data_IF_627703251118
#
_entry.id   IF_627703251118
#
_cell.length_a   1.000
_cell.length_b   1.000
_cell.length_c   1.000
_cell.angle_alpha   90.00
_cell.angle_beta   90.00
_cell.angle_gamma   90.00
#
_symmetry.space_group_name_H-M   'P 1'
#
loop_
_entity.id
_entity.type
_entity.pdbx_description
1 polymer ?
#
# COMPACT_ATOMS: atom_id res chain seq x y z
N UNK A 1 13.85 2.82 -16.71
CA UNK A 1 12.85 3.00 -15.56
C UNK A 1 13.69 3.80 -14.82
N UNK A 2 13.28 5.25 -14.33
CA UNK A 2 13.85 6.27 -13.53
C UNK A 2 13.29 5.87 -11.77
N UNK A 3 13.92 5.83 -10.89
CA UNK A 3 13.91 5.82 -9.79
C UNK A 3 14.01 6.99 -8.89
N UNK A 4 12.99 7.31 -8.48
CA UNK A 4 13.21 8.33 -7.10
C UNK A 4 12.98 8.25 -5.87
N UNK A 5 14.20 8.57 -4.66
CA UNK A 5 15.04 9.57 -5.09
C UNK A 5 16.13 8.65 -5.36
N UNK A 6 17.27 9.00 -6.01
CA UNK A 6 18.38 8.69 -6.30
C UNK A 6 19.15 7.51 -5.40
N UNK A 7 19.75 6.46 -5.94
CA UNK A 7 20.45 5.36 -5.22
C UNK A 7 21.24 6.12 -4.09
N UNK A 8 21.98 6.95 -4.67
CA UNK A 8 23.05 7.67 -3.58
C UNK A 8 22.17 8.32 -2.52
N UNK A 9 21.30 9.19 -2.86
CA UNK A 9 20.21 10.13 -1.43
C UNK A 9 19.36 8.82 -0.97
N UNK A 10 18.94 8.24 -1.40
CA UNK A 10 17.93 6.99 -0.78
C UNK A 10 19.08 6.31 0.42
N UNK A 11 20.47 6.35 -0.02
CA UNK A 11 21.19 5.16 1.02
C UNK A 11 21.91 6.14 1.76
N UNK A 12 21.82 7.50 2.20
CA UNK A 12 22.26 8.30 2.86
C UNK A 12 21.06 8.25 3.79
N UNK A 13 20.10 8.70 3.21
CA UNK A 13 18.47 8.62 4.27
C UNK A 13 18.34 7.04 4.84
N UNK A 14 18.56 6.34 3.98
CA UNK A 14 18.69 4.75 4.99
C UNK A 14 19.65 4.86 6.11
N UNK A 15 21.30 5.37 5.91
CA UNK A 15 21.57 4.83 7.01
C UNK A 15 21.66 6.08 8.31
N UNK A 16 20.78 7.09 7.62
CA UNK A 16 20.28 8.08 8.65
C UNK A 16 19.56 7.56 9.77
N UNK A 17 18.59 6.30 9.38
CA UNK A 17 17.44 5.68 10.05
C UNK A 17 15.78 6.10 9.52
N UNK A 18 16.11 7.34 8.34
CA UNK A 18 14.75 7.69 8.08
C UNK A 18 14.23 7.29 6.92
N UNK A 19 12.85 7.26 7.24
CA UNK A 19 11.70 6.89 6.13
C UNK A 19 11.63 7.44 4.81
N UNK A 20 11.80 6.23 3.78
CA UNK A 20 11.19 7.53 2.70
C UNK A 20 10.83 6.35 1.92
N UNK A 21 10.28 7.26 0.85
CA UNK A 21 9.41 6.75 0.02
C UNK A 21 10.06 6.70 -1.81
N UNK A 22 10.11 5.72 -2.16
CA UNK A 22 11.14 5.04 -3.86
C UNK A 22 9.99 4.90 -4.34
N UNK A 23 9.55 5.38 -5.22
CA UNK A 23 8.76 5.74 -6.76
C UNK A 23 8.98 5.79 -7.97
N UNK A 24 8.73 5.47 -8.68
CA UNK A 24 8.65 5.76 -10.27
C UNK A 24 7.43 6.08 -11.27
N UNK A 25 7.20 6.43 -12.28
CA UNK A 25 6.32 7.08 -13.20
C UNK A 25 6.04 6.49 -14.24
N UNK A 26 5.34 5.43 -14.41
CA UNK A 26 5.09 4.73 -15.67
C UNK A 26 4.23 4.79 -16.69
N UNK A 27 3.83 4.92 -17.65
CA UNK A 27 2.91 4.92 -18.93
C UNK A 27 1.98 4.11 -18.83
N UNK A 28 0.79 3.96 -18.27
CA UNK A 28 -0.08 2.99 -18.47
C UNK A 28 -1.36 3.45 -19.06
N UNK A 29 -1.04 3.75 -20.32
CA UNK A 29 -2.63 4.03 -21.40
C UNK A 29 -3.27 3.06 -21.19
N UNK A 30 -2.97 2.13 -21.60
CA UNK A 30 -3.39 0.84 -21.87
C UNK A 30 -4.12 0.00 -20.50
N UNK A 31 -4.23 -0.01 -19.47
CA UNK A 31 -4.48 0.07 -18.38
C UNK A 31 -5.81 0.56 -17.47
N UNK A 32 -6.60 -0.10 -16.72
CA UNK A 32 -7.58 0.37 -16.13
C UNK A 32 -7.02 0.32 -14.27
N UNK A 33 -7.72 1.20 -13.52
CA UNK A 33 -7.44 0.65 -12.43
C UNK A 33 -7.79 -0.69 -12.19
N UNK A 34 -8.88 -1.38 -12.32
CA UNK A 34 -9.22 -2.75 -12.26
C UNK A 34 -7.98 -3.82 -12.94
N UNK A 35 -7.49 -3.34 -14.21
CA UNK A 35 -6.57 -4.41 -14.55
C UNK A 35 -5.35 -4.26 -14.08
N UNK A 36 -5.46 -3.18 -13.70
CA UNK A 36 -3.43 -2.63 -12.66
C UNK A 36 -3.75 -3.32 -11.62
N UNK A 37 -5.16 -3.35 -10.67
CA UNK A 37 -5.23 -4.75 -9.54
C UNK A 37 -4.87 -6.17 -9.56
N UNK A 38 -5.29 -5.89 -10.70
CA UNK A 38 -5.79 -7.69 -11.05
C UNK A 38 -4.46 -8.31 -11.63
N UNK A 39 -3.54 -7.32 -12.39
CA UNK A 39 -1.62 -7.44 -12.56
C UNK A 39 -1.28 -7.54 -11.20
N UNK A 40 -1.13 -6.79 -10.69
CA UNK A 40 -0.20 -6.24 -9.42
C UNK A 40 -0.33 -7.17 -8.32
N UNK A 41 -1.99 -7.63 -8.42
CA UNK A 41 -2.24 -8.08 -6.24
C UNK A 41 -2.80 -9.43 -6.90
N UNK A 42 -3.09 -9.78 -8.29
CA UNK A 42 -3.94 -11.20 -8.62
C UNK A 42 -4.47 -11.58 -7.70
N UNK A 43 -4.56 -13.00 -6.33
CA UNK A 43 -5.25 -13.45 -5.59
C UNK A 43 -4.42 -12.97 -4.39
N UNK A 44 -3.53 -11.77 -3.72
CA UNK A 44 -3.19 -11.40 -2.72
C UNK A 44 -3.95 -11.16 -1.91
N UNK A 45 -3.95 -11.50 -0.52
CA UNK A 45 -4.71 -10.93 0.57
C UNK A 45 -4.03 -9.51 1.27
N UNK A 46 -5.35 -8.76 1.60
CA UNK A 46 -4.71 -8.16 2.16
C UNK A 46 -4.21 -6.43 1.02
N UNK A 47 -4.86 -6.71 0.32
CA UNK A 47 -4.52 -5.75 -0.93
C UNK A 47 -6.17 -5.19 -1.08
N UNK A 48 -5.72 -3.92 -1.67
CA UNK A 48 -6.89 -2.64 -1.28
C UNK A 48 -7.01 -2.01 -2.95
N UNK A 49 -8.35 -1.34 -2.71
CA UNK A 49 -7.94 -0.05 -4.49
C UNK A 49 -8.83 0.63 -3.59
N UNK A 50 -8.59 1.91 -3.76
CA UNK A 50 -9.38 2.82 -3.40
C UNK A 50 -9.56 3.91 -4.59
N UNK A 51 -11.00 4.18 -5.63
CA UNK A 51 -11.06 4.92 -6.01
C UNK A 51 -11.86 6.32 -5.53
N UNK A 52 -11.72 7.65 -6.29
CA UNK A 52 -12.22 8.85 -6.18
C UNK A 52 -13.36 8.97 -6.66
N UNK A 53 -14.62 8.82 -5.98
CA UNK A 53 -15.66 9.33 -7.25
C UNK A 53 -15.92 10.80 -6.74
N UNK A 54 -15.89 11.81 -7.99
CA UNK A 54 -16.70 12.95 -7.50
C UNK A 54 -17.77 13.12 -7.98
N UNK A 55 -18.40 13.62 -7.71
CA UNK A 55 -19.73 14.35 -8.48
C UNK A 55 -19.64 15.13 -9.51
N UNK A 56 -20.51 15.31 -10.86
CA UNK A 56 -20.26 16.63 -11.72
C UNK A 56 -18.58 16.67 -12.42
N UNK A 57 -18.40 17.72 -12.27
CA UNK A 57 -17.49 18.06 -13.48
C UNK A 57 -15.94 17.81 -13.05
N UNK A 58 -15.56 17.50 -11.57
CA UNK A 58 -14.03 17.83 -11.29
C UNK A 58 -13.50 16.48 -11.84
N UNK A 59 -12.28 16.84 -12.75
CA UNK A 59 -11.23 16.01 -13.07
C UNK A 59 -10.21 15.85 -12.13
N UNK A 60 -9.20 14.91 -12.53
CA UNK A 60 -8.22 14.63 -11.85
C UNK A 60 -8.60 13.38 -11.47
N UNK A 61 -8.95 12.79 -11.16
CA UNK A 61 -9.61 11.23 -10.38
C UNK A 61 -8.20 10.65 -10.03
N UNK A 62 -8.34 9.62 -9.31
CA UNK A 62 -7.00 9.06 -8.53
C UNK A 62 -7.42 7.52 -8.23
N UNK A 63 -6.93 6.83 -8.81
CA UNK A 63 -7.57 5.54 -7.93
C UNK A 63 -6.05 5.33 -7.27
N UNK A 64 -6.03 4.34 -6.12
CA UNK A 64 -5.02 4.03 -5.37
C UNK A 64 -5.65 2.47 -5.17
N UNK A 65 -3.61 2.17 -5.39
CA UNK A 65 -3.68 0.44 -4.97
C UNK A 65 -2.85 0.24 -4.23
N UNK A 66 -3.27 -0.65 -2.64
CA UNK A 66 -2.13 -0.61 -2.15
C UNK A 66 -2.19 -2.43 -1.82
N UNK A 67 -1.18 -2.85 -1.61
CA UNK A 67 -0.78 -4.53 -1.57
C UNK A 67 0.64 -4.69 -0.41
N UNK A 68 0.83 -5.80 -0.50
CA UNK A 68 1.65 -6.23 0.63
C UNK A 68 1.69 -5.53 1.60
N UNK A 69 0.98 -5.35 2.39
CA UNK A 69 1.43 -4.34 4.09
C UNK A 69 1.84 -5.21 5.54
N UNK A 70 3.06 -4.62 5.56
CA UNK A 70 3.51 -4.59 6.74
C UNK A 70 3.16 -5.03 8.52
N UNK A 71 1.87 -4.27 8.18
CA UNK A 71 1.37 -3.96 9.31
C UNK A 71 -0.22 -4.21 9.03
N UNK A 72 -1.08 -5.33 10.01
CA UNK A 72 -2.39 -5.37 9.29
C UNK A 72 -3.02 -5.44 11.06
N UNK A 73 -4.04 -4.29 10.87
CA UNK A 73 -5.19 -4.07 12.17
C UNK A 73 -6.33 -4.63 11.65
N UNK A 74 -6.61 -5.32 12.69
CA UNK A 74 -8.45 -5.96 12.65
C UNK A 74 -8.99 -5.18 14.00
N UNK A 75 -10.25 -5.08 14.11
CA UNK A 75 -11.27 -4.59 14.98
C UNK A 75 -12.23 -5.06 14.55
N UNK A 76 -12.61 -6.47 15.93
CA UNK A 76 -13.93 -6.83 15.67
C UNK A 76 -14.77 -6.58 17.18
N UNK A 77 -15.37 -5.42 16.54
CA UNK A 77 -16.39 -5.41 17.80
C UNK A 77 -15.66 -4.15 18.66
N UNK A 78 -15.42 -4.74 20.58
CA UNK A 78 -14.59 -4.11 20.94
C UNK A 78 -12.88 -4.49 21.13
N UNK A 79 -12.67 -5.83 20.36
CA UNK A 79 -11.63 -6.46 20.32
C UNK A 79 -10.67 -5.97 19.04
N UNK A 80 -9.25 -6.06 19.32
CA UNK A 80 -8.51 -4.84 18.29
C UNK A 80 -7.76 -6.15 18.41
N UNK A 81 -6.97 -6.77 17.55
CA UNK A 81 -5.52 -7.46 16.99
C UNK A 81 -4.95 -6.80 16.32
N UNK A 82 -3.52 -7.04 16.33
CA UNK A 82 -2.32 -6.53 15.24
C UNK A 82 -1.59 -7.27 14.65
N UNK A 83 -0.70 -7.68 13.51
CA UNK A 83 -0.30 -8.50 13.41
C UNK A 83 0.84 -7.59 12.63
N UNK A 84 2.18 -8.23 12.90
CA UNK A 84 3.07 -7.00 12.86
C UNK A 84 4.08 -7.77 12.07
N UNK A 85 3.93 -9.01 11.51
CA UNK A 85 4.44 -10.10 10.27
C UNK A 85 3.98 -10.11 9.05
N UNK A 86 2.82 -9.14 9.12
CA UNK A 86 1.75 -9.21 7.94
C UNK A 86 2.39 -9.67 6.44
N UNK A 87 3.89 -9.17 6.14
CA UNK A 87 5.23 -9.88 5.07
C UNK A 87 4.76 -11.30 5.00
N UNK A 88 4.93 -11.92 5.86
CA UNK A 88 5.44 -12.92 6.24
C UNK A 88 4.91 -14.47 6.43
N UNK A 89 4.05 -13.70 7.95
CA UNK A 89 3.49 -14.86 7.99
C UNK A 89 1.80 -13.85 8.60
N UNK A 90 0.81 -14.28 7.35
CA UNK A 90 -0.93 -14.02 7.48
C UNK A 90 -1.26 -14.38 8.96
N UNK A 91 -0.83 -15.34 9.66
CA UNK A 91 -1.57 -15.25 10.91
C UNK A 91 -1.22 -15.00 11.80
N UNK A 92 0.00 -14.22 12.37
CA UNK A 92 0.55 -14.08 13.58
C UNK A 92 0.02 -12.73 13.90
N UNK A 93 -0.81 -12.96 14.30
CA UNK A 93 -1.94 -11.48 14.77
C UNK A 93 -1.99 -11.98 16.57
N UNK A 94 -1.68 -10.71 17.10
CA UNK A 94 -1.57 -10.53 18.71
C UNK A 94 -2.66 -10.05 18.86
N UNK A 95 -3.82 -9.85 19.76
CA UNK A 95 -4.88 -9.19 20.65
C UNK A 95 -4.08 -7.95 21.33
N UNK A 96 -4.50 -6.94 21.37
CA UNK A 96 -4.60 -5.89 21.84
C UNK A 96 -5.02 -5.14 22.64
N UNK A 97 -4.61 -4.67 24.00
CA UNK A 97 -5.28 -4.65 25.37
C UNK A 97 -5.97 -3.36 24.66
N UNK A 98 -6.90 -3.17 25.55
CA UNK A 98 -8.13 -2.34 25.53
C UNK A 98 -8.46 -1.97 24.35
N UNK A 99 -8.79 -0.43 24.08
CA UNK A 99 -9.65 0.13 22.97
C UNK A 99 -8.92 0.37 21.88
#
# INVERSE_FOLDING_TARGET
MELTPSFTSFEQGFSAGQNQLVYTRLAADLDTPVSLMLKLTGAAKNAFMLESVTGGEVRGRYSIIGMKPDLVWQCHGTQSRLNRQARFDESAFEEQPGD
#
